data_IF_964275421942
#
_entry.id   IF_964275421942
#
_cell.length_a   1.000
_cell.length_b   1.000
_cell.length_c   1.000
_cell.angle_alpha   90.00
_cell.angle_beta   90.00
_cell.angle_gamma   90.00
#
_symmetry.space_group_name_H-M   'P 1'
#
loop_
_entity.id
_entity.type
_entity.pdbx_description
1 polymer ?
#
# COMPACT_ATOMS: atom_id res chain seq x y z
N UNK A 1 32.09 3.09 -24.09
CA UNK A 1 30.38 2.99 -24.38
C UNK A 1 29.58 3.78 -23.87
N UNK A 2 28.62 3.98 -24.70
CA UNK A 2 27.90 5.22 -24.22
C UNK A 2 26.72 4.61 -23.40
N UNK A 3 26.55 5.78 -21.91
CA UNK A 3 25.10 5.75 -21.15
C UNK A 3 24.23 7.07 -21.38
N UNK A 4 23.46 7.19 -21.93
CA UNK A 4 22.65 8.49 -22.05
C UNK A 4 21.54 9.08 -20.81
N UNK A 5 21.59 10.15 -20.30
CA UNK A 5 20.86 10.46 -19.43
C UNK A 5 19.97 11.53 -20.62
N UNK A 6 18.86 11.50 -20.38
CA UNK A 6 17.71 11.77 -20.96
C UNK A 6 17.07 13.05 -19.86
N UNK A 7 16.64 14.34 -20.82
CA UNK A 7 16.15 15.21 -19.88
C UNK A 7 14.69 15.57 -20.02
N UNK A 8 13.41 15.31 -19.69
CA UNK A 8 12.24 15.32 -19.95
C UNK A 8 11.64 16.81 -19.53
N UNK A 9 11.26 17.98 -20.10
CA UNK A 9 10.49 19.17 -19.72
C UNK A 9 9.20 18.94 -20.37
N UNK A 10 8.36 19.39 -18.99
CA UNK A 10 7.01 19.81 -18.73
C UNK A 10 6.79 21.30 -18.96
N UNK A 11 6.42 21.69 -20.25
CA UNK A 11 5.87 23.09 -20.09
C UNK A 11 4.50 23.30 -19.38
N UNK A 12 4.59 23.95 -18.48
CA UNK A 12 2.85 25.55 -18.39
C UNK A 12 3.27 26.36 -18.55
N UNK A 13 2.61 26.69 -20.15
CA UNK A 13 2.29 28.38 -19.54
C UNK A 13 1.16 28.96 -19.20
N UNK A 14 1.58 29.62 -18.77
CA UNK A 14 0.93 31.64 -18.24
C UNK A 14 1.37 32.84 -18.64
N UNK A 15 0.94 33.53 -19.83
CA UNK A 15 1.21 34.57 -20.24
C UNK A 15 0.49 35.54 -19.42
N UNK A 16 1.14 36.04 -18.58
CA UNK A 16 0.51 37.67 -18.94
C UNK A 16 1.05 38.69 -18.82
N UNK A 17 0.95 39.59 -20.29
CA UNK A 17 1.71 40.55 -20.34
C UNK A 17 0.96 41.80 -19.80
N UNK A 18 2.09 42.81 -19.29
CA UNK A 18 0.90 43.99 -18.67
C UNK A 18 2.26 45.22 -19.03
N UNK A 19 1.73 46.02 -19.90
CA UNK A 19 2.16 47.47 -20.71
C UNK A 19 1.82 47.99 -19.27
N UNK A 20 2.41 49.20 -19.08
CA UNK A 20 2.19 50.13 -18.01
C UNK A 20 0.99 51.10 -18.41
N UNK A 21 0.09 51.53 -18.06
CA UNK A 21 -0.96 52.77 -17.97
C UNK A 21 -2.42 52.62 -17.34
N UNK A 22 -2.21 53.11 -16.41
CA UNK A 22 -3.10 53.86 -15.78
C UNK A 22 -4.52 53.98 -15.51
N UNK A 23 -5.57 54.13 -14.31
CA UNK A 23 -6.58 54.80 -14.05
C UNK A 23 -7.90 53.55 -13.98
N UNK A 24 -7.79 53.03 -12.44
CA UNK A 24 -8.79 53.82 -11.14
C UNK A 24 -10.21 51.98 -11.39
N UNK A 25 -10.49 51.91 -9.93
CA UNK A 25 -11.49 51.44 -8.89
C UNK A 25 -11.65 50.05 -8.79
N UNK A 26 -12.02 49.56 -8.12
CA UNK A 26 -12.74 48.56 -7.89
C UNK A 26 -12.68 47.28 -6.38
N UNK A 27 -12.69 46.90 -5.74
CA UNK A 27 -12.85 45.94 -4.91
C UNK A 27 -13.50 44.75 -5.30
N UNK A 28 -12.80 44.25 -4.12
CA UNK A 28 -13.92 42.76 -4.20
C UNK A 28 -13.63 41.74 -4.70
N UNK A 29 -13.69 40.43 -3.59
CA UNK A 29 -12.69 39.56 -3.50
C UNK A 29 -13.38 37.76 -4.20
N UNK A 30 -12.67 36.83 -4.66
CA UNK A 30 -13.17 35.77 -4.65
C UNK A 30 -14.48 34.76 -4.23
N UNK A 31 -14.18 33.80 -5.83
CA UNK A 31 -15.31 32.57 -5.60
C UNK A 31 -14.43 31.83 -7.00
N UNK A 32 -14.42 30.88 -7.13
CA UNK A 32 -14.93 29.46 -7.78
C UNK A 32 -15.46 29.59 -9.08
N UNK A 33 -14.55 28.41 -9.79
CA UNK A 33 -15.69 27.26 -10.60
C UNK A 33 -16.10 28.01 -12.28
N UNK A 34 -15.74 27.13 -13.31
CA UNK A 34 -15.79 26.42 -14.49
C UNK A 34 -16.54 27.03 -15.58
N UNK A 35 -16.29 26.63 -16.39
CA UNK A 35 -17.42 25.79 -17.65
C UNK A 35 -17.66 27.04 -18.35
N UNK A 36 -17.11 27.31 -19.75
CA UNK A 36 -17.27 27.29 -20.71
C UNK A 36 -18.44 28.61 -21.36
N UNK A 37 -17.80 28.99 -22.64
CA UNK A 37 -19.33 29.32 -24.23
C UNK A 37 -19.25 31.21 -24.07
N UNK A 38 -18.89 31.49 -24.76
CA UNK A 38 -19.57 32.40 -25.53
C UNK A 38 -18.07 32.89 -26.81
N UNK A 39 -19.30 32.37 -28.27
CA UNK A 39 -18.81 32.75 -29.83
C UNK A 39 -18.61 34.35 -29.95
N UNK A 40 -18.03 34.29 -31.10
CA UNK A 40 -18.36 34.06 -32.81
C UNK A 40 -16.92 34.91 -33.46
N UNK A 41 -16.64 34.17 -34.38
CA UNK A 41 -17.10 34.33 -35.63
C UNK A 41 -15.83 35.64 -36.38
N UNK A 42 -14.66 35.52 -37.51
CA UNK A 42 -14.73 34.76 -38.61
C UNK A 42 -13.34 34.10 -39.06
N UNK A 43 -13.26 33.12 -40.07
CA UNK A 43 -12.24 32.46 -41.14
C UNK A 43 -11.55 33.58 -41.34
N UNK A 44 -9.88 33.67 -41.19
CA UNK A 44 -9.28 34.12 -42.33
C UNK A 44 -7.58 33.31 -41.63
N UNK A 45 -6.99 32.99 -42.72
CA UNK A 45 -5.99 32.02 -42.70
C UNK A 45 -4.55 32.55 -42.06
N UNK A 46 -4.04 31.94 -40.69
CA UNK A 46 -2.78 32.22 -40.31
C UNK A 46 -1.79 30.62 -40.63
N UNK A 47 -0.73 30.77 -41.68
CA UNK A 47 0.09 29.29 -41.61
C UNK A 47 0.42 29.15 -40.61
N UNK A 48 0.62 27.96 -40.09
CA UNK A 48 1.15 26.89 -39.11
C UNK A 48 2.60 26.44 -39.88
N UNK A 49 3.79 27.59 -39.71
CA UNK A 49 4.87 27.56 -39.84
C UNK A 49 5.64 26.33 -39.08
N UNK A 50 5.56 25.45 -39.43
CA UNK A 50 6.37 24.07 -38.05
C UNK A 50 7.93 24.79 -37.94
N UNK A 51 8.61 25.24 -37.00
CA UNK A 51 9.94 24.84 -36.30
C UNK A 51 10.07 24.15 -35.44
N UNK A 52 10.01 22.51 -36.28
CA UNK A 52 11.10 21.39 -35.96
C UNK A 52 12.57 22.03 -36.94
N UNK A 53 13.34 22.93 -35.72
CA UNK A 53 14.53 22.71 -36.39
C UNK A 53 15.78 23.32 -35.46
N UNK A 54 15.42 23.23 -34.18
CA UNK A 54 17.58 23.61 -33.47
C UNK A 54 17.74 22.52 -32.72
N UNK A 55 18.13 21.25 -32.84
CA UNK A 55 18.86 20.31 -32.38
C UNK A 55 20.15 21.54 -32.00
N UNK A 56 21.24 21.78 -31.11
CA UNK A 56 22.32 22.89 -30.78
C UNK A 56 22.72 21.79 -30.03
N UNK A 57 24.00 20.91 -30.21
CA UNK A 57 24.58 19.84 -29.52
C UNK A 57 25.33 19.92 -28.22
N UNK A 58 24.31 19.09 -27.32
CA UNK A 58 25.01 19.00 -26.05
C UNK A 58 26.92 18.19 -26.72
N UNK A 59 27.88 19.00 -26.41
CA UNK A 59 28.95 17.57 -26.31
C UNK A 59 29.25 17.68 -24.58
N UNK A 60 29.78 16.53 -24.73
CA UNK A 60 30.32 15.76 -23.40
C UNK A 60 31.32 16.68 -22.83
N UNK A 61 31.52 16.73 -21.79
CA UNK A 61 32.51 17.57 -21.13
C UNK A 61 32.98 18.86 -20.90
N UNK A 62 32.98 18.99 -19.45
CA UNK A 62 33.54 20.27 -18.89
C UNK A 62 32.28 21.65 -18.89
N UNK A 63 32.21 22.09 -17.59
CA UNK A 63 32.35 23.32 -17.19
C UNK A 63 31.52 24.30 -17.64
N UNK A 64 30.66 24.63 -16.32
CA UNK A 64 29.76 26.08 -15.98
C UNK A 64 31.08 26.90 -16.53
N UNK A 65 31.11 27.66 -17.89
CA UNK A 65 31.53 28.70 -18.55
C UNK A 65 30.92 30.17 -17.47
N UNK A 66 31.62 30.42 -16.80
CA UNK A 66 31.35 31.66 -16.09
C UNK A 66 32.70 32.22 -16.20
N UNK A 67 32.80 33.19 -16.84
CA UNK A 67 34.24 33.66 -16.79
C UNK A 67 34.19 34.92 -16.33
N UNK A 68 35.67 35.22 -15.50
CA UNK A 68 35.81 35.36 -14.36
C UNK A 68 36.37 36.92 -13.81
N UNK A 69 35.48 37.26 -12.60
CA UNK A 69 35.89 38.73 -12.18
C UNK A 69 36.50 37.64 -10.51
N UNK A 70 38.10 38.47 -10.47
CA UNK A 70 38.71 38.12 -9.57
C UNK A 70 38.05 37.70 -7.58
N UNK A 71 37.82 37.29 -7.33
CA UNK A 71 37.80 37.21 -6.01
C UNK A 71 36.65 36.57 -5.39
N UNK A 72 36.12 35.60 -5.18
CA UNK A 72 35.00 35.03 -4.57
C UNK A 72 35.12 33.38 -4.26
N UNK A 73 35.15 32.68 -3.19
CA UNK A 73 35.27 31.47 -3.01
C UNK A 73 34.53 30.44 -2.90
N UNK A 74 34.42 28.93 -3.52
CA UNK A 74 34.00 28.05 -3.19
C UNK A 74 32.58 27.68 -2.67
N UNK A 75 31.56 27.48 -2.71
CA UNK A 75 29.92 27.25 -1.75
C UNK A 75 29.93 25.70 -2.52
N UNK A 76 30.46 24.45 -1.97
CA UNK A 76 29.38 23.72 -1.89
C UNK A 76 28.30 23.49 -1.51
N UNK A 77 27.39 22.94 -2.31
CA UNK A 77 25.74 22.68 -2.02
C UNK A 77 25.69 21.44 -1.51
N UNK A 78 25.38 20.90 -0.35
CA UNK A 78 25.36 19.62 0.30
C UNK A 78 23.89 20.08 0.86
N UNK A 79 22.60 19.84 -0.08
CA UNK A 79 20.90 19.52 0.02
C UNK A 79 19.91 19.58 -1.14
N UNK A 80 19.20 18.71 -0.68
CA UNK A 80 18.04 18.87 -1.77
C UNK A 80 17.39 20.04 -1.51
N UNK A 81 16.87 20.46 -3.38
CA UNK A 81 16.67 22.16 -3.10
C UNK A 81 16.68 22.18 -4.85
N UNK A 82 14.94 22.73 -5.22
CA UNK A 82 14.86 22.88 -6.39
C UNK A 82 15.42 24.15 -7.17
N UNK A 83 16.10 23.93 -8.44
CA UNK A 83 17.06 24.71 -9.17
C UNK A 83 16.00 25.90 -9.99
N UNK A 84 16.37 27.06 -9.37
CA UNK A 84 15.45 28.22 -10.22
C UNK A 84 16.51 28.33 -11.42
N UNK A 85 16.51 27.86 -12.63
CA UNK A 85 16.86 28.68 -14.14
C UNK A 85 16.66 29.68 -14.59
N UNK A 86 17.12 30.95 -14.34
CA UNK A 86 17.02 31.85 -15.57
C UNK A 86 17.04 32.25 -16.77
N UNK A 87 16.71 32.10 -17.86
CA UNK A 87 16.99 32.02 -19.62
C UNK A 87 17.21 33.22 -19.81
N UNK A 88 18.79 34.08 -19.91
CA UNK A 88 18.90 35.52 -20.44
C UNK A 88 19.15 35.53 -21.76
N UNK A 89 18.69 35.90 -22.46
CA UNK A 89 19.12 35.98 -24.19
C UNK A 89 20.05 37.40 -24.16
N UNK A 90 20.66 37.55 -25.37
CA UNK A 90 21.51 38.38 -25.44
C UNK A 90 21.45 39.67 -25.64
N UNK A 91 19.60 40.43 -25.59
CA UNK A 91 19.13 41.77 -25.46
C UNK A 91 18.60 41.98 -24.12
N UNK A 92 18.47 41.63 -23.65
CA UNK A 92 18.25 41.48 -21.84
C UNK A 92 17.33 39.82 -21.34
N UNK A 93 16.39 40.30 -20.26
CA UNK A 93 15.54 39.18 -19.66
C UNK A 93 14.55 38.82 -20.01
N UNK A 94 14.55 37.28 -20.17
CA UNK A 94 13.20 37.08 -20.17
C UNK A 94 12.81 36.60 -19.00
N UNK A 95 11.27 36.96 -18.65
CA UNK A 95 10.51 36.98 -17.00
C UNK A 95 10.21 35.86 -16.64
N UNK A 96 10.43 34.95 -17.71
CA UNK A 96 9.62 33.43 -17.23
C UNK A 96 10.97 32.69 -16.67
N UNK A 97 11.13 32.30 -14.78
CA UNK A 97 11.78 31.73 -14.67
C UNK A 97 11.59 30.33 -15.07
N UNK A 98 12.37 29.09 -15.42
CA UNK A 98 12.00 27.59 -15.47
C UNK A 98 12.21 26.90 -14.32
N UNK A 99 11.59 26.40 -13.40
CA UNK A 99 11.50 25.18 -12.59
C UNK A 99 13.00 24.34 -13.04
N UNK A 100 14.20 24.27 -12.46
CA UNK A 100 14.49 22.26 -13.09
C UNK A 100 14.53 22.05 -11.87
N UNK A 101 14.50 20.51 -12.25
CA UNK A 101 14.14 19.26 -11.08
C UNK A 101 15.52 18.67 -11.13
N UNK A 102 16.87 19.43 -10.58
CA UNK A 102 18.07 18.48 -10.85
C UNK A 102 17.29 17.05 -10.00
N UNK A 103 17.39 16.11 -10.32
CA UNK A 103 17.33 14.97 -9.96
C UNK A 103 18.53 14.05 -9.99
N UNK A 104 19.17 13.91 -8.76
CA UNK A 104 20.15 13.26 -8.74
C UNK A 104 19.76 11.10 -8.40
N UNK A 105 20.48 11.31 -9.42
CA UNK A 105 19.36 9.70 -9.68
C UNK A 105 19.93 8.75 -8.11
N UNK A 106 18.79 8.37 -7.54
CA UNK A 106 19.19 7.44 -6.38
C UNK A 106 19.16 6.28 -6.69
N UNK A 107 19.53 5.05 -6.66
CA UNK A 107 19.77 4.00 -6.90
C UNK A 107 18.82 3.08 -5.26
N UNK A 108 17.81 2.73 -5.53
CA UNK A 108 17.43 2.02 -4.71
C UNK A 108 17.52 0.14 -4.75
N UNK A 109 17.59 -0.22 -3.68
CA UNK A 109 16.81 -1.95 -3.40
C UNK A 109 15.69 -2.16 -3.09
N UNK A 110 14.83 -2.19 -3.55
CA UNK A 110 13.38 -2.86 -3.71
C UNK A 110 13.35 -3.95 -3.17
N UNK A 111 13.03 -4.37 -2.05
CA UNK A 111 12.95 -5.70 -1.03
C UNK A 111 11.18 -6.40 -1.58
N UNK A 112 11.13 -7.02 -2.89
CA UNK A 112 9.71 -7.28 -2.88
C UNK A 112 9.14 -8.90 -1.99
N UNK A 113 7.83 -8.42 -0.95
CA UNK A 113 7.64 -9.90 -1.04
C UNK A 113 6.82 -11.20 -1.10
N UNK A 114 6.41 -10.43 -2.91
CA UNK A 114 6.59 -11.09 -3.75
C UNK A 114 7.29 -12.20 -4.31
N UNK A 115 8.90 -12.14 -4.32
CA UNK A 115 9.64 -12.27 -5.47
C UNK A 115 9.49 -13.70 -5.86
N UNK A 116 9.65 -14.53 -4.84
CA UNK A 116 9.18 -15.83 -5.34
C UNK A 116 7.58 -16.60 -5.52
N UNK A 117 7.08 -15.40 -6.34
CA UNK A 117 5.62 -16.18 -6.68
C UNK A 117 5.69 -16.14 -8.27
N UNK A 118 5.44 -17.26 -8.31
CA UNK A 118 5.27 -17.57 -10.05
C UNK A 118 3.60 -17.14 -9.90
N UNK A 119 3.58 -15.93 -10.57
CA UNK A 119 2.62 -15.52 -10.49
C UNK A 119 1.23 -15.83 -11.90
N UNK A 120 2.14 -16.85 -12.80
CA UNK A 120 1.29 -17.45 -13.89
C UNK A 120 0.49 -19.10 -13.07
N UNK A 121 1.03 -19.26 -12.11
CA UNK A 121 0.87 -20.72 -11.52
C UNK A 121 0.14 -20.19 -9.84
N UNK A 122 0.84 -19.36 -9.52
CA UNK A 122 0.17 -19.26 -7.92
C UNK A 122 -1.48 -19.15 -7.78
N UNK A 123 -2.05 -20.22 -6.74
CA UNK A 123 -3.37 -19.92 -6.58
C UNK A 123 -3.54 -18.99 -5.78
N UNK A 124 -4.21 -17.88 -6.50
CA UNK A 124 -5.05 -16.87 -5.22
C UNK A 124 -6.35 -17.34 -3.90
N UNK A 125 -5.88 -17.88 -2.83
CA UNK A 125 -6.87 -18.41 -2.11
C UNK A 125 -7.40 -17.35 -1.44
N UNK A 126 -8.85 -16.92 -1.43
CA UNK A 126 -9.53 -16.20 -0.64
C UNK A 126 -9.57 -16.86 0.33
N UNK A 127 -9.10 -16.38 1.50
CA UNK A 127 -8.58 -16.73 3.01
C UNK A 127 -9.32 -15.57 4.52
N UNK A 128 -9.84 -16.66 5.49
CA UNK A 128 -10.89 -15.03 6.46
C UNK A 128 -9.93 -15.75 7.80
N UNK A 129 -8.84 -15.11 8.48
CA UNK A 129 -8.63 -15.33 9.61
C UNK A 129 -8.98 -14.68 11.20
N UNK A 130 -10.23 -14.48 10.83
CA UNK A 130 -11.22 -14.01 11.84
C UNK A 130 -12.81 -14.26 11.64
N UNK A 131 -13.05 -15.05 12.75
CA UNK A 131 -14.59 -15.70 12.41
C UNK A 131 -15.00 -15.99 13.97
N UNK A 132 -16.37 -15.92 14.22
CA UNK A 132 -16.69 -16.42 15.45
C UNK A 132 -17.98 -17.02 15.12
N UNK A 133 -18.35 -18.07 16.15
CA UNK A 133 -19.38 -19.16 16.33
C UNK A 133 -20.26 -19.16 17.59
N UNK A 134 -21.28 -19.84 17.60
CA UNK A 134 -21.93 -20.22 19.43
C UNK A 134 -20.53 -20.81 20.24
N UNK A 135 -19.28 -21.25 19.73
CA UNK A 135 -18.48 -21.26 20.63
C UNK A 135 -18.15 -20.57 21.34
N UNK A 136 -18.01 -19.40 21.21
CA UNK A 136 -18.20 -17.93 21.60
C UNK A 136 -19.28 -17.09 21.85
N UNK A 137 -19.13 -16.11 21.21
CA UNK A 137 -20.32 -15.29 20.55
C UNK A 137 -20.74 -15.16 19.87
N UNK A 138 -20.50 -15.44 18.72
CA UNK A 138 -21.35 -15.38 17.02
C UNK A 138 -22.39 -16.53 17.62
N UNK A 139 -23.41 -15.58 16.16
CA UNK A 139 -24.89 -16.32 16.38
C UNK A 139 -25.14 -17.58 15.49
N UNK A 140 -23.94 -18.26 15.16
CA UNK A 140 -24.04 -19.28 14.01
C UNK A 140 -23.42 -20.27 14.77
N UNK A 141 -23.93 -21.43 13.91
CA UNK A 141 -23.24 -23.02 14.44
C UNK A 141 -21.58 -23.14 13.54
N UNK A 142 -20.81 -23.90 14.08
CA UNK A 142 -20.01 -23.78 12.92
C UNK A 142 -20.24 -24.68 11.53
N UNK A 143 -21.18 -25.79 11.58
CA UNK A 143 -21.48 -26.23 10.14
C UNK A 143 -22.13 -24.77 9.61
N UNK A 144 -22.81 -24.09 9.73
CA UNK A 144 -23.39 -22.88 9.16
C UNK A 144 -22.70 -22.00 8.82
N UNK A 145 -21.41 -21.83 9.51
CA UNK A 145 -20.44 -20.88 9.11
C UNK A 145 -19.21 -21.09 7.80
N UNK A 146 -19.07 -22.85 8.26
CA UNK A 146 -18.22 -23.35 6.88
C UNK A 146 -19.13 -23.64 5.51
N UNK A 147 -19.59 -23.24 6.22
CA UNK A 147 -21.20 -23.79 4.37
C UNK A 147 -21.12 -22.04 3.41
N UNK A 148 -21.48 -20.78 5.05
CA UNK A 148 -21.26 -19.74 4.22
C UNK A 148 -19.79 -19.74 3.73
N UNK A 149 -18.99 -19.68 3.94
CA UNK A 149 -17.48 -19.52 4.05
C UNK A 149 -17.30 -20.36 2.20
N UNK A 150 -17.71 -21.53 2.56
CA UNK A 150 -17.67 -22.21 1.34
C UNK A 150 -18.34 -21.79 -0.11
N UNK A 151 -19.73 -21.64 0.26
CA UNK A 151 -20.78 -20.89 -0.42
C UNK A 151 -20.22 -19.35 -1.15
N UNK A 152 -19.00 -18.69 -0.26
CA UNK A 152 -18.41 -17.72 -0.76
C UNK A 152 -17.16 -17.55 -1.31
N UNK A 153 -16.68 -19.07 -1.36
CA UNK A 153 -15.79 -19.84 -2.82
C UNK A 153 -14.41 -18.97 -2.07
N UNK A 154 -14.36 -19.16 -0.72
CA UNK A 154 -13.02 -18.95 0.29
C UNK A 154 -12.83 -20.48 0.50
N UNK A 155 -11.44 -20.50 0.16
CA UNK A 155 -10.53 -21.67 0.25
C UNK A 155 -9.88 -21.98 1.49
N UNK A 156 -9.66 -20.85 2.73
CA UNK A 156 -9.04 -21.43 3.94
C UNK A 156 -9.93 -20.37 4.53
N UNK A 157 -10.40 -21.24 5.98
CA UNK A 157 -10.66 -20.30 7.13
C UNK A 157 -10.30 -20.57 8.66
N UNK A 158 -10.15 -19.85 9.77
CA UNK A 158 -9.84 -20.10 10.97
C UNK A 158 -11.23 -19.32 11.58
N UNK A 159 -11.49 -20.20 12.37
CA UNK A 159 -12.47 -19.74 13.18
C UNK A 159 -11.59 -19.66 14.55
N UNK A 160 -11.92 -18.28 14.73
CA UNK A 160 -10.92 -18.15 16.21
C UNK A 160 -12.00 -17.28 17.52
N UNK A 161 -12.39 -18.47 18.09
CA UNK A 161 -13.85 -18.14 18.74
C UNK A 161 -12.61 -17.43 20.34
N UNK A 162 -13.46 -16.63 20.68
CA UNK A 162 -12.76 -15.64 22.11
C UNK A 162 -12.55 -16.43 23.00
N UNK A 163 -11.08 -16.41 23.57
CA UNK A 163 -10.58 -17.32 24.36
C UNK A 163 -10.54 -19.11 24.09
N UNK A 164 -11.15 -19.73 23.03
CA UNK A 164 -10.99 -20.94 23.14
C UNK A 164 -10.56 -21.16 21.79
N UNK A 165 -9.89 -22.36 22.13
CA UNK A 165 -9.54 -23.07 20.37
C UNK A 165 -10.77 -24.37 20.07
N UNK A 166 -11.08 -23.92 19.08
CA UNK A 166 -12.26 -24.68 17.88
C UNK A 166 -11.72 -25.80 17.19
N UNK A 167 -10.43 -25.24 16.90
CA UNK A 167 -9.99 -26.44 15.69
C UNK A 167 -9.52 -27.75 16.41
N UNK A 168 -9.69 -28.79 15.63
CA UNK A 168 -10.69 -29.39 14.86
C UNK A 168 -11.79 -28.92 15.02
N UNK A 169 -13.12 -28.27 14.18
CA UNK A 169 -13.88 -28.24 13.85
C UNK A 169 -15.02 -29.53 14.27
N UNK A 170 -14.63 -30.72 13.91
CA UNK A 170 -15.48 -31.73 14.16
C UNK A 170 -14.98 -32.71 15.24
N UNK A 171 -14.09 -32.15 15.96
CA UNK A 171 -13.55 -32.40 17.68
C UNK A 171 -14.89 -32.44 18.10
N UNK A 172 -15.56 -33.71 19.01
CA UNK A 172 -16.40 -33.25 20.54
C UNK A 172 -16.00 -32.58 21.84
N UNK A 173 -14.70 -32.14 22.07
CA UNK A 173 -14.53 -31.24 23.01
C UNK A 173 -13.97 -30.16 22.60
N UNK A 174 -13.37 -29.81 21.41
CA UNK A 174 -13.31 -28.81 20.80
C UNK A 174 -14.41 -27.94 19.77
N UNK A 175 -14.73 -28.59 18.86
CA UNK A 175 -15.61 -28.15 18.38
C UNK A 175 -17.35 -29.10 18.12
N UNK A 176 -18.00 -29.69 17.37
CA UNK A 176 -19.44 -30.22 17.06
C UNK A 176 -18.96 -31.80 16.52
N UNK A 177 -19.24 -32.24 17.49
CA UNK A 177 -19.52 -33.79 17.23
C UNK A 177 -19.70 -34.55 15.92
N UNK A 178 -20.52 -33.73 14.89
CA UNK A 178 -20.73 -34.09 13.38
C UNK A 178 -20.59 -32.91 12.10
N UNK A 179 -19.82 -32.14 12.61
CA UNK A 179 -19.50 -31.26 11.61
C UNK A 179 -18.58 -31.60 10.17
N UNK A 180 -19.20 -31.24 9.08
CA UNK A 180 -18.52 -31.69 7.59
C UNK A 180 -18.26 -30.95 7.09
N UNK A 181 -16.76 -30.91 7.24
CA UNK A 181 -16.02 -29.19 6.40
C UNK A 181 -16.17 -29.63 4.88
N UNK A 182 -16.56 -28.63 3.99
CA UNK A 182 -16.60 -28.57 2.78
C UNK A 182 -15.85 -28.99 1.69
N UNK A 183 -15.87 -29.34 0.77
CA UNK A 183 -14.79 -29.64 0.08
C UNK A 183 -14.20 -28.81 -0.65
N UNK A 184 -12.84 -28.55 -0.57
CA UNK A 184 -12.27 -27.17 -1.51
C UNK A 184 -11.80 -25.77 0.11
N UNK A 185 -12.49 -26.03 1.39
CA UNK A 185 -12.46 -25.60 2.13
C UNK A 185 -11.39 -26.27 3.54
N UNK A 186 -9.93 -25.19 3.37
CA UNK A 186 -9.21 -25.99 4.65
C UNK A 186 -9.32 -25.14 5.65
N UNK A 187 -9.43 -25.78 6.58
CA UNK A 187 -8.98 -24.91 8.11
C UNK A 187 -7.20 -24.97 8.64
N UNK A 188 -7.62 -23.81 9.24
CA UNK A 188 -6.19 -23.73 10.17
C UNK A 188 -7.23 -23.58 11.65
N UNK A 189 -5.94 -24.11 12.89
CA UNK A 189 -5.90 -24.45 14.15
C UNK A 189 -5.83 -22.78 14.31
N UNK A 190 -7.04 -22.03 15.45
CA UNK A 190 -6.82 -20.21 16.02
C UNK A 190 -7.96 -20.23 16.73
N UNK A 191 -7.50 -19.02 17.83
CA UNK A 191 -7.97 -18.62 18.41
C UNK A 191 -7.83 -16.72 18.97
N UNK A 192 -9.11 -16.51 18.94
CA UNK A 192 -8.51 -15.07 20.06
C UNK A 192 -8.51 -14.91 21.06
N UNK A 193 -8.00 -14.57 21.33
CA UNK A 193 -7.29 -13.69 23.29
C UNK A 193 -8.15 -12.60 23.43
N UNK A 194 -9.01 -12.34 23.90
CA UNK A 194 -9.47 -11.20 24.48
C UNK A 194 -9.72 -11.10 26.11
N UNK A 195 -9.05 -11.32 26.91
CA UNK A 195 -9.29 -10.89 28.13
C UNK A 195 -8.12 -10.53 28.59
N UNK A 196 -9.31 -8.93 28.90
CA UNK A 196 -8.77 -7.38 28.74
C UNK A 196 -7.18 -6.97 29.02
N UNK A 197 -7.34 -7.41 27.39
CA UNK A 197 -6.05 -6.79 27.01
C UNK A 197 -6.38 -6.85 25.72
N UNK A 198 -5.64 -6.21 24.33
CA UNK A 198 -5.79 -5.92 23.10
C UNK A 198 -6.02 -7.35 22.50
N UNK A 199 -6.82 -7.29 21.80
CA UNK A 199 -7.11 -8.91 20.70
C UNK A 199 -6.27 -8.87 20.13
N UNK A 200 -6.03 -10.24 20.14
CA UNK A 200 -4.82 -10.74 19.58
C UNK A 200 -5.45 -12.25 18.78
N UNK A 201 -5.54 -12.72 17.15
CA UNK A 201 -5.38 -14.12 17.27
C UNK A 201 -4.04 -14.79 17.27
N UNK A 202 -3.98 -16.11 17.91
CA UNK A 202 -2.95 -16.78 17.61
C UNK A 202 -3.60 -17.78 16.57
N UNK A 203 -2.49 -18.54 15.53
CA UNK A 203 -2.93 -19.60 14.40
C UNK A 203 -1.68 -20.36 14.26
N UNK A 204 -2.16 -21.64 14.14
CA UNK A 204 -1.63 -22.60 14.26
C UNK A 204 -1.06 -23.22 15.56
N UNK A 205 -2.36 -23.52 16.64
CA UNK A 205 -1.74 -23.33 18.10
C UNK A 205 -2.58 -25.18 18.30
N UNK A 206 -1.77 -25.65 18.95
CA UNK A 206 -2.22 -26.61 20.02
C UNK A 206 -3.17 -26.61 20.78
N UNK A 207 -2.58 -25.75 21.65
CA UNK A 207 -3.53 -25.81 22.59
C UNK A 207 -3.86 -23.85 22.99
N UNK A 208 -5.06 -23.92 24.18
CA UNK A 208 -5.19 -22.19 24.93
C UNK A 208 -5.23 -22.27 26.20
N UNK A 209 -4.81 -21.09 26.90
CA UNK A 209 -4.64 -21.06 28.26
C UNK A 209 -5.48 -19.07 28.21
N UNK A 210 -6.46 -19.08 28.88
CA UNK A 210 -6.46 -17.85 29.30
C UNK A 210 -5.60 -16.82 29.97
N UNK A 211 -5.26 -15.88 29.21
CA UNK A 211 -4.44 -14.93 29.49
C UNK A 211 -4.65 -13.43 29.58
N UNK A 212 -3.70 -12.67 30.68
CA UNK A 212 -4.52 -11.27 30.94
C UNK A 212 -3.59 -10.36 30.64
N UNK A 213 -2.62 -10.47 30.17
CA UNK A 213 -1.81 -9.42 29.31
C UNK A 213 -1.47 -9.85 27.63
N UNK A 214 -1.22 -8.53 26.97
CA UNK A 214 -0.49 -9.34 25.48
C UNK A 214 0.88 -9.86 25.45
N UNK A 215 1.71 -9.35 26.10
CA UNK A 215 2.71 -10.27 26.81
C UNK A 215 2.81 -11.70 26.62
N UNK A 216 1.90 -12.05 28.01
CA UNK A 216 1.74 -13.52 28.12
C UNK A 216 0.75 -14.04 27.15
N UNK A 217 -0.30 -13.53 26.42
CA UNK A 217 -0.44 -14.43 25.06
C UNK A 217 0.76 -14.53 23.98
N UNK A 218 1.47 -13.36 23.59
CA UNK A 218 2.42 -13.47 22.84
C UNK A 218 3.31 -14.49 22.72
N UNK A 219 3.69 -14.47 24.02
CA UNK A 219 4.68 -15.65 24.85
C UNK A 219 4.45 -16.93 24.28
N UNK A 220 3.46 -17.07 25.54
CA UNK A 220 2.04 -18.27 24.49
C UNK A 220 2.34 -19.13 23.55
N UNK A 221 1.94 -18.00 22.59
CA UNK A 221 1.58 -18.17 21.33
C UNK A 221 3.06 -18.90 20.56
N UNK A 222 3.88 -18.13 21.37
CA UNK A 222 5.79 -18.59 20.73
C UNK A 222 5.77 -19.42 21.20
N UNK A 223 5.59 -20.05 22.33
CA UNK A 223 6.21 -21.45 22.88
C UNK A 223 5.64 -22.66 22.42
N UNK A 224 4.34 -21.94 21.08
CA UNK A 224 3.75 -23.14 20.50
C UNK A 224 4.44 -23.61 18.98
N UNK A 225 5.50 -22.63 18.76
CA UNK A 225 5.72 -22.23 17.69
C UNK A 225 4.59 -21.89 16.79
N UNK A 226 3.68 -20.93 17.20
CA UNK A 226 2.55 -20.48 16.69
C UNK A 226 2.71 -19.07 15.99
N UNK A 227 1.76 -18.27 15.07
CA UNK A 227 2.14 -17.02 14.71
C UNK A 227 0.54 -16.64 15.41
N UNK A 228 0.50 -14.75 15.71
CA UNK A 228 -0.16 -14.07 16.11
C UNK A 228 -0.13 -12.94 15.03
N UNK A 229 -1.50 -12.53 15.12
CA UNK A 229 -1.62 -11.06 14.27
C UNK A 229 -2.67 -10.15 15.14
N UNK A 230 -2.28 -8.67 15.57
CA UNK A 230 -3.12 -8.19 16.38
C UNK A 230 -4.71 -7.74 15.65
N UNK A 231 -5.76 -7.59 16.12
CA UNK A 231 -7.18 -7.51 15.83
C UNK A 231 -7.34 -6.13 15.55
N UNK A 232 -8.37 -5.65 14.81
CA UNK A 232 -9.12 -4.10 14.97
C UNK A 232 -8.48 -2.96 15.88
N UNK A 233 -7.25 -2.53 15.42
CA UNK A 233 -6.34 -1.81 16.17
C UNK A 233 -7.38 -0.42 16.78
N UNK A 234 -7.48 0.02 15.98
CA UNK A 234 -8.74 1.44 16.30
C UNK A 234 -9.92 1.00 17.28
N UNK A 235 -10.10 0.01 17.89
CA UNK A 235 -10.68 -0.21 18.77
C UNK A 235 -9.96 0.19 20.48
N UNK A 236 -8.94 0.42 20.42
CA UNK A 236 -8.15 0.48 21.16
C UNK A 236 -7.45 2.39 21.38
N UNK A 237 -7.06 2.72 22.18
CA UNK A 237 -5.98 3.36 22.14
C UNK A 237 -5.22 3.75 22.74
N UNK A 238 -4.09 3.13 21.76
CA UNK A 238 -2.89 3.00 21.79
C UNK A 238 -1.95 3.32 20.60
N UNK A 239 -0.84 4.33 20.98
CA UNK A 239 0.02 5.01 19.94
C UNK A 239 0.56 4.19 19.51
N UNK A 240 1.51 4.38 18.57
CA UNK A 240 2.24 3.39 17.29
C UNK A 240 3.31 2.80 18.04
N UNK A 241 3.93 2.82 18.39
CA UNK A 241 5.31 3.27 19.23
C UNK A 241 5.09 2.54 20.56
N UNK A 242 3.34 1.93 21.19
CA UNK A 242 2.82 0.84 21.96
C UNK A 242 3.62 -0.53 20.69
N UNK A 243 2.88 -1.12 20.18
CA UNK A 243 2.86 -2.03 18.81
C UNK A 243 4.11 -2.45 18.33
N UNK A 244 4.91 -0.86 18.03
CA UNK A 244 6.25 -1.26 17.43
C UNK A 244 7.25 -1.62 18.75
N UNK A 245 7.21 -1.48 19.99
CA UNK A 245 7.15 -2.22 20.93
C UNK A 245 7.00 -3.69 21.12
N UNK A 246 5.90 -4.06 20.53
CA UNK A 246 5.62 -5.32 20.69
C UNK A 246 6.14 -6.37 19.68
N UNK A 247 6.32 -5.77 18.15
CA UNK A 247 7.10 -6.49 17.47
C UNK A 247 8.51 -6.21 17.00
N UNK A 248 9.17 -5.36 18.02
CA UNK A 248 10.34 -5.80 18.47
C UNK A 248 10.39 -6.67 19.37
N UNK A 249 9.23 -7.33 20.18
CA UNK A 249 9.90 -8.37 21.20
C UNK A 249 9.56 -9.76 20.52
N UNK A 250 8.56 -9.51 19.87
CA UNK A 250 7.73 -10.63 19.39
C UNK A 250 7.63 -11.37 17.81
N UNK A 251 8.98 -11.77 17.45
CA UNK A 251 8.98 -12.46 15.60
C UNK A 251 7.89 -12.99 15.68
N UNK A 252 6.66 -13.79 16.35
CA UNK A 252 5.87 -15.11 16.04
C UNK A 252 4.76 -13.35 15.71
N UNK A 253 4.94 -12.13 16.10
CA UNK A 253 3.37 -11.39 15.89
C UNK A 253 4.03 -10.56 14.67
N UNK A 254 2.77 -11.45 13.25
CA UNK A 254 3.48 -10.89 12.00
C UNK A 254 2.96 -9.88 11.61
N UNK A 255 1.48 -9.65 12.14
CA UNK A 255 0.59 -8.05 11.60
C UNK A 255 -0.37 -7.81 12.55
N UNK A 256 -1.14 -6.83 11.67
CA UNK A 256 -2.49 -6.52 12.45
C UNK A 256 -3.36 -6.30 11.20
N UNK A 257 -4.96 -6.53 11.74
CA UNK A 257 -5.42 -5.74 11.02
C UNK A 257 -5.43 -4.47 10.46
N UNK A 258 -5.59 -4.45 9.21
CA UNK A 258 -5.60 -3.07 8.48
C UNK A 258 -7.25 -2.82 8.15
N UNK A 259 -7.98 -3.69 8.09
CA UNK A 259 -8.98 -3.93 7.80
C UNK A 259 -9.86 -4.81 8.89
N UNK A 260 -11.13 -4.47 9.90
CA UNK A 260 -11.67 -5.34 10.54
C UNK A 260 -13.19 -5.05 9.74
N UNK A 261 -14.36 -6.00 9.62
CA UNK A 261 -15.31 -5.76 8.89
C UNK A 261 -15.37 -4.97 7.99
N UNK A 262 -16.40 -4.49 7.43
CA UNK A 262 -16.80 -3.30 6.76
C UNK A 262 -15.87 -2.05 6.70
N UNK A 263 -14.77 -2.10 6.68
CA UNK A 263 -13.54 -0.96 7.33
C UNK A 263 -14.65 0.02 8.48
N UNK A 264 -14.70 -1.01 9.45
CA UNK A 264 -14.94 -0.57 10.76
C UNK A 264 -14.27 0.91 11.84
N UNK A 265 -13.09 0.62 11.27
CA UNK A 265 -11.41 1.24 11.94
C UNK A 265 -11.05 2.24 10.42
N UNK A 266 -11.12 3.18 10.23
CA UNK A 266 -10.38 3.67 8.94
C UNK A 266 -9.44 3.77 9.20
N UNK A 267 -9.02 4.53 10.41
CA UNK A 267 -7.56 4.88 10.81
C UNK A 267 -6.73 3.75 11.20
N UNK A 268 -7.03 2.51 10.60
CA UNK A 268 -5.97 0.97 10.74
C UNK A 268 -5.05 1.42 9.74
N UNK A 269 -5.34 1.50 8.98
CA UNK A 269 -4.61 2.17 7.67
C UNK A 269 -3.24 2.72 8.09
N UNK A 270 -3.57 4.13 8.48
CA UNK A 270 -2.44 5.30 9.06
C UNK A 270 -2.00 4.72 10.29
N UNK A 271 -2.23 3.87 11.06
CA UNK A 271 -1.47 3.33 12.40
C UNK A 271 -0.21 2.17 11.51
N UNK A 272 -1.04 1.73 10.29
CA UNK A 272 -0.39 0.56 10.35
C UNK A 272 1.24 1.41 8.96
N UNK A 273 0.44 2.42 8.64
CA UNK A 273 1.48 3.28 7.52
C UNK A 273 2.77 3.97 8.83
N UNK A 274 2.33 4.30 9.89
CA UNK A 274 3.14 4.96 11.21
C UNK A 274 4.05 4.04 11.80
N UNK A 275 3.56 3.09 11.97
CA UNK A 275 4.69 1.53 12.54
C UNK A 275 5.45 1.32 11.10
N UNK A 276 5.38 1.28 10.23
CA UNK A 276 5.64 0.78 9.53
C UNK A 276 7.14 1.99 8.73
N UNK A 277 6.68 2.87 8.79
CA UNK A 277 7.56 4.10 8.64
C UNK A 277 9.09 4.02 9.70
N UNK A 278 8.63 3.55 10.78
CA UNK A 278 9.41 3.26 12.09
C UNK A 278 10.57 2.28 11.89
N UNK A 279 9.45 1.03 11.45
CA UNK A 279 10.67 -0.12 11.87
C UNK A 279 10.52 -1.45 11.03
N UNK A 280 10.16 -0.82 9.48
CA UNK A 280 10.51 -1.64 8.45
C UNK A 280 12.20 -1.94 8.16
N UNK A 281 13.11 -0.97 8.73
CA UNK A 281 14.41 -0.98 8.52
C UNK A 281 14.76 -2.16 9.26
N UNK A 282 13.91 -2.88 10.32
CA UNK A 282 14.09 -3.79 11.47
C UNK A 282 13.91 -5.13 10.92
N UNK A 283 12.20 -4.96 10.63
CA UNK A 283 11.27 -6.14 10.08
C UNK A 283 9.96 -5.60 9.52
N UNK A 284 9.52 -6.28 8.90
CA UNK A 284 8.17 -5.87 8.08
C UNK A 284 6.89 -6.30 8.99
N UNK A 285 6.28 -5.69 8.70
CA UNK A 285 5.00 -5.94 9.59
C UNK A 285 3.65 -5.71 8.94
N UNK A 286 3.29 -6.86 7.94
CA UNK A 286 2.20 -7.76 7.39
C UNK A 286 0.67 -6.83 7.63
N UNK A 287 -0.02 -6.25 6.81
CA UNK A 287 -1.54 -5.81 6.55
C UNK A 287 -2.36 -7.01 6.63
N UNK A 288 -3.46 -7.21 7.35
CA UNK A 288 -4.39 -8.18 7.16
C UNK A 288 -5.57 -7.66 6.84
N UNK A 289 -6.69 -8.02 6.23
CA UNK A 289 -8.00 -8.27 6.04
C UNK A 289 -8.75 -9.46 6.59
N UNK A 290 -10.02 -8.74 7.81
CA UNK A 290 -10.68 -9.71 8.35
C UNK A 290 -12.37 -9.40 8.52
N UNK A 291 -13.22 -10.32 8.38
CA UNK A 291 -14.39 -10.10 8.40
C UNK A 291 -15.20 -9.83 9.71
N UNK A 292 -14.17 -10.28 10.52
CA UNK A 292 -15.30 -10.91 12.14
C UNK A 292 -15.74 -11.01 12.42
N UNK A 293 -16.65 -12.31 11.52
CA UNK A 293 -17.91 -12.38 11.61
C UNK A 293 -18.11 -13.12 12.79
N UNK A 294 -19.51 -12.08 13.10
CA UNK A 294 -20.28 -12.88 14.04
C UNK A 294 -21.79 -13.57 13.59
N UNK A 295 -22.26 -12.92 12.39
CA UNK A 295 -23.30 -13.87 11.69
C UNK A 295 -22.67 -13.97 10.79
N UNK A 296 -23.72 -14.90 10.00
CA UNK A 296 -23.42 -15.09 7.92
C UNK A 296 -23.25 -14.21 7.40
N UNK A 297 -24.33 -12.91 7.91
CA UNK A 297 -24.71 -11.91 7.14
C UNK A 297 -23.25 -10.62 7.21
N UNK A 298 -22.11 -11.14 7.85
CA UNK A 298 -20.83 -10.22 7.95
C UNK A 298 -19.98 -10.77 7.50
N UNK A 299 -19.82 -12.11 6.45
CA UNK A 299 -18.89 -12.91 6.12
C UNK A 299 -18.07 -12.05 5.03
N UNK A 300 -19.30 -11.71 3.98
CA UNK A 300 -18.45 -11.01 3.04
C UNK A 300 -17.86 -9.94 2.80
N UNK A 301 -17.41 -9.01 3.68
CA UNK A 301 -17.11 -7.70 4.21
C UNK A 301 -15.17 -7.46 3.85
N UNK A 302 -14.52 -8.58 4.32
CA UNK A 302 -13.33 -8.54 4.26
C UNK A 302 -12.42 -9.71 4.01
N UNK A 303 -11.11 -9.51 3.46
CA UNK A 303 -10.66 -11.20 3.24
C UNK A 303 -9.43 -10.97 2.80
N UNK A 304 -7.96 -12.23 2.82
CA UNK A 304 -6.90 -12.13 2.56
C UNK A 304 -6.85 -13.05 1.05
N UNK A 305 -6.34 -12.66 0.18
CA UNK A 305 -5.65 -13.58 -1.16
C UNK A 305 -4.11 -13.88 -0.67
N UNK A 306 -4.42 -15.28 -0.35
CA UNK A 306 -3.01 -16.12 -0.11
C UNK A 306 -2.69 -16.54 -1.19
N UNK A 307 -0.80 -16.13 -1.75
CA UNK A 307 -0.50 -16.39 -2.73
C UNK A 307 0.09 -17.87 -2.74
N UNK A 308 -0.33 -18.85 -2.98
CA UNK A 308 -0.09 -20.70 -2.37
C UNK A 308 0.59 -21.41 -4.40
N UNK A 309 1.81 -21.75 -4.17
CA UNK A 309 2.33 -22.20 -5.40
C UNK A 309 1.86 -23.70 -5.18
N UNK A 310 0.75 -23.77 -6.23
CA UNK A 310 0.60 -25.58 -6.46
C UNK A 310 -0.13 -25.82 -5.31
N UNK A 311 -0.73 -26.75 -5.11
CA UNK A 311 -1.69 -27.15 -4.27
C UNK A 311 -1.51 -26.73 -2.70
N UNK A 312 -2.78 -26.18 -1.95
CA UNK A 312 -2.50 -26.09 -0.51
C UNK A 312 -1.66 -27.18 0.48
N UNK A 313 -1.30 -26.81 1.32
CA UNK A 313 -0.51 -27.15 2.21
C UNK A 313 -0.69 -26.07 3.47
N UNK A 314 -0.68 -26.68 4.56
CA UNK A 314 -0.96 -25.65 6.04
C UNK A 314 0.48 -24.67 5.93
N UNK A 315 1.75 -25.51 5.43
CA UNK A 315 3.06 -25.21 5.47
C UNK A 315 3.46 -23.91 4.47
N UNK A 316 2.96 -24.23 3.50
CA UNK A 316 2.96 -23.45 2.76
C UNK A 316 2.02 -22.00 3.14
N UNK A 317 0.82 -22.36 3.33
CA UNK A 317 -0.02 -21.32 4.00
C UNK A 317 0.84 -20.50 5.18
N UNK A 318 1.16 -21.30 6.09
CA UNK A 318 2.48 -20.52 7.47
C UNK A 318 3.01 -20.04 6.61
N UNK A 319 4.07 -20.27 6.07
CA UNK A 319 5.17 -19.48 5.03
C UNK A 319 4.18 -18.17 4.59
N UNK A 320 3.30 -18.35 3.96
CA UNK A 320 2.96 -16.75 3.17
C UNK A 320 2.41 -16.30 4.20
N UNK A 321 2.30 -16.39 5.31
CA UNK A 321 1.53 -15.28 6.45
C UNK A 321 3.21 -14.62 7.25
N UNK A 322 4.12 -15.81 6.83
CA UNK A 322 5.28 -15.37 8.05
C UNK A 322 6.03 -14.32 6.77
N UNK A 323 6.14 -14.68 5.35
CA UNK A 323 6.76 -13.84 4.52
C UNK A 323 5.79 -12.58 3.43
N UNK A 324 4.34 -12.52 4.00
CA UNK A 324 3.76 -11.93 3.64
C UNK A 324 3.83 -11.93 1.97
N UNK A 325 3.08 -13.65 1.62
CA UNK A 325 3.04 -13.64 0.12
C UNK A 325 1.63 -13.87 0.29
N UNK A 326 1.13 -12.67 0.81
CA UNK A 326 -0.55 -12.38 0.35
C UNK A 326 -1.09 -10.91 -0.29
N UNK A 327 -1.92 -10.58 -0.49
CA UNK A 327 -2.73 -9.30 -0.49
C UNK A 327 -3.76 -9.11 0.20
N UNK A 328 -4.57 -8.14 0.63
CA UNK A 328 -5.78 -8.00 1.29
C UNK A 328 -6.96 -7.17 0.68
N UNK A 329 -8.35 -7.80 0.60
CA UNK A 329 -8.84 -6.84 -0.29
C UNK A 329 -10.27 -6.61 1.22
N UNK A 330 -10.82 -5.24 0.71
CA UNK A 330 -11.92 -5.13 1.39
C UNK A 330 -12.96 -4.50 0.32
N UNK A 331 -14.37 -5.21 0.74
CA UNK A 331 -15.53 -5.07 -0.66
C UNK A 331 -16.03 -3.63 -0.19
N UNK A 332 -15.88 -3.32 1.21
CA UNK A 332 -16.77 -2.07 1.72
C UNK A 332 -15.31 -1.41 2.13
N UNK A 333 -14.93 -0.01 1.69
CA UNK A 333 -13.59 0.69 2.30
C UNK A 333 -14.14 2.28 2.26
N UNK A 334 -13.13 3.26 3.03
CA UNK A 334 -13.24 4.38 2.88
C UNK A 334 -12.60 4.42 1.49
N UNK A 335 -11.60 4.12 0.73
CA UNK A 335 -11.40 4.39 -0.77
C UNK A 335 -12.40 3.74 -1.79
N UNK A 336 -13.62 3.41 -1.34
CA UNK A 336 -13.85 3.25 -2.36
C UNK A 336 -15.50 4.07 -2.08
N UNK A 337 -15.70 4.73 -0.95
CA UNK A 337 -16.33 5.52 -0.76
C UNK A 337 -17.62 4.58 0.04
N UNK A 338 -17.37 3.75 0.75
CA UNK A 338 -18.04 2.30 1.45
C UNK A 338 -19.12 1.85 1.02
N UNK A 339 -18.91 1.99 -0.51
CA UNK A 339 -19.36 1.09 -1.97
C UNK A 339 -18.99 -0.07 -2.21
N UNK A 340 -20.24 -1.03 -1.53
CA UNK A 340 -20.07 -2.68 -2.87
C UNK A 340 -21.06 -2.71 -3.50
N UNK A 341 -20.34 -3.34 -4.68
CA UNK A 341 -21.29 -3.92 -5.75
C UNK A 341 -20.62 -5.36 -5.70
N UNK A 342 -21.60 -5.98 -5.46
CA UNK A 342 -21.72 -7.99 -4.80
C UNK A 342 -21.41 -8.42 -6.27
N UNK A 343 -21.56 -7.51 -7.29
CA UNK A 343 -21.85 -8.38 -8.49
C UNK A 343 -20.51 -7.94 -9.51
N UNK A 344 -20.05 -7.38 -9.01
CA UNK A 344 -18.58 -6.94 -9.23
C UNK A 344 -17.52 -7.47 -8.75
N UNK A 345 -16.39 -8.29 -8.98
CA UNK A 345 -15.16 -9.17 -8.58
C UNK A 345 -14.26 -7.59 -7.75
N UNK A 346 -13.73 -8.11 -6.38
CA UNK A 346 -12.91 -6.73 -6.15
C UNK A 346 -11.66 -6.67 -7.36
N UNK A 347 -10.61 -5.68 -7.01
CA UNK A 347 -9.44 -6.04 -8.06
C UNK A 347 -8.48 -7.13 -7.20
N UNK A 348 -8.03 -7.47 -8.56
CA UNK A 348 -7.45 -9.09 -8.31
C UNK A 348 -6.03 -8.22 -9.04
N UNK A 349 -5.19 -8.88 -8.31
CA UNK A 349 -3.58 -8.76 -8.71
C UNK A 349 -3.25 -9.67 -9.60
N UNK A 350 -3.09 -9.70 -10.76
CA UNK A 350 -2.54 -11.05 -11.69
C UNK A 350 -0.70 -10.63 -11.83
N UNK A 351 -0.16 -10.07 -11.82
CA UNK A 351 1.51 -10.02 -11.84
C UNK A 351 2.01 -8.60 -10.72
N UNK A 352 3.38 -9.26 -10.68
CA UNK A 352 3.86 -7.28 -9.49
C UNK A 352 5.39 -7.73 -10.47
N UNK A 353 5.86 -6.34 -10.99
CA UNK A 353 7.25 -6.58 -11.77
C UNK A 353 7.72 -5.45 -11.01
N UNK A 354 9.05 -6.31 -10.11
CA UNK A 354 9.69 -5.00 -9.63
C UNK A 354 11.27 -4.79 -10.44
N UNK A 355 11.89 -4.09 -10.72
CA UNK A 355 13.06 -3.68 -11.71
C UNK A 355 13.74 -2.99 -10.83
N UNK A 356 14.73 -3.53 -9.81
CA UNK A 356 15.43 -3.06 -9.40
C UNK A 356 16.73 -2.40 -10.01
N UNK A 357 16.78 -2.29 -11.12
CA UNK A 357 18.08 -1.46 -12.40
C UNK A 357 17.43 -0.26 -12.75
N UNK A 358 15.91 -0.33 -13.19
CA UNK A 358 15.45 1.24 -13.23
C UNK A 358 14.36 1.64 -11.99
N UNK A 359 14.56 0.91 -10.68
CA UNK A 359 14.09 1.65 -9.46
C UNK A 359 12.34 1.38 -9.65
N UNK A 360 11.63 0.73 -10.70
CA UNK A 360 10.28 0.70 -10.65
C UNK A 360 9.84 -0.45 -10.39
N UNK A 361 8.67 -0.13 -9.69
CA UNK A 361 7.23 -1.25 -9.19
C UNK A 361 6.41 -1.30 -10.01
N UNK A 362 6.04 -2.03 -10.86
CA UNK A 362 4.80 -2.45 -11.79
C UNK A 362 3.60 -3.26 -11.32
N UNK A 363 2.69 -3.08 -11.59
CA UNK A 363 1.19 -4.11 -11.00
C UNK A 363 -0.07 -4.20 -11.59
N UNK A 364 0.04 -5.45 -12.29
CA UNK A 364 -1.00 -5.65 -13.13
C UNK A 364 -2.40 -6.55 -12.76
N UNK A 365 -3.29 -6.11 -13.46
CA UNK A 365 -4.31 -6.94 -12.64
C UNK A 365 -6.00 -6.58 -13.13
N UNK A 366 -7.11 -7.35 -12.86
CA UNK A 366 -8.20 -7.26 -13.35
C UNK A 366 -9.29 -6.19 -12.43
N UNK A 367 -10.39 -6.13 -13.24
CA UNK A 367 -11.13 -4.98 -12.42
C UNK A 367 -10.69 -3.87 -11.44
N UNK A 368 -9.40 -3.05 -12.28
CA UNK A 368 -8.49 -1.80 -11.70
C UNK A 368 -9.12 -0.94 -12.21
N UNK A 369 -9.94 0.14 -11.07
CA UNK A 369 -10.00 1.85 -11.91
C UNK A 369 -8.57 2.19 -11.86
N UNK A 370 -7.99 2.77 -10.75
CA UNK A 370 -6.60 3.23 -10.25
C UNK A 370 -6.01 2.41 -9.46
N UNK A 371 -4.54 2.84 -9.28
CA UNK A 371 -3.64 2.66 -8.35
C UNK A 371 -3.06 3.69 -7.80
N UNK A 372 -2.79 3.78 -6.11
CA UNK A 372 -2.72 4.60 -5.38
C UNK A 372 -1.09 4.05 -4.90
N UNK A 373 -0.26 5.08 -5.07
CA UNK A 373 1.22 4.19 -4.15
C UNK A 373 1.64 5.18 -3.33
N UNK A 374 1.27 4.77 -1.94
CA UNK A 374 1.79 4.80 -0.65
C UNK A 374 2.53 4.80 -0.16
N UNK A 375 3.49 5.61 0.89
CA UNK A 375 4.50 5.72 1.31
C UNK A 375 4.82 5.99 2.86
N UNK A 376 5.37 6.40 3.40
CA UNK A 376 5.74 6.64 5.17
C UNK A 376 4.89 7.92 5.47
N UNK A 377 3.82 7.78 6.61
CA UNK A 377 3.08 8.65 6.90
C UNK A 377 2.32 8.63 6.35
N UNK A 378 1.57 7.64 5.36
CA UNK A 378 0.31 7.82 4.47
C UNK A 378 0.67 8.60 3.44
N UNK A 379 1.58 8.60 3.09
CA UNK A 379 1.60 9.92 2.09
C UNK A 379 1.44 9.40 0.42
N UNK A 380 0.85 9.92 0.02
CA UNK A 380 0.58 9.47 -1.81
C UNK A 380 1.68 10.23 -2.12
N UNK A 381 2.44 8.63 -2.94
CA UNK A 381 3.80 9.09 -3.84
C UNK A 381 3.07 9.23 -5.34
N UNK A 382 2.14 8.66 -5.65
CA UNK A 382 2.21 8.66 -7.30
C UNK A 382 0.69 7.56 -7.53
N UNK A 383 0.21 7.96 -8.70
CA UNK A 383 -1.15 7.33 -9.09
C UNK A 383 -0.50 6.82 -10.66
N UNK A 384 -1.14 5.10 -10.76
CA UNK A 384 -1.03 4.74 -12.08
C UNK A 384 -0.50 3.38 -11.76
N UNK A 385 -0.17 2.51 -13.01
CA UNK A 385 -0.04 1.01 -12.82
C UNK A 385 1.55 0.60 -12.35
N UNK A 386 2.57 1.52 -12.56
CA UNK A 386 3.90 1.56 -12.38
C UNK A 386 4.20 2.79 -11.29
N UNK A 387 5.04 2.45 -10.08
CA UNK A 387 5.80 3.64 -9.73
C UNK A 387 7.26 3.04 -10.40
N UNK A 388 7.77 4.99 -10.51
CA UNK A 388 9.05 5.14 -10.41
C UNK A 388 9.96 5.97 -9.42
N UNK A 389 10.73 5.10 -8.39
CA UNK A 389 11.20 5.89 -6.77
C UNK A 389 11.96 7.09 -7.26
N UNK A 390 12.79 7.05 -8.52
CA UNK A 390 13.32 8.91 -8.80
C UNK A 390 12.31 9.43 -9.02
N UNK A 391 10.96 9.59 -9.51
CA UNK A 391 9.92 10.87 -9.65
C UNK A 391 9.52 10.99 -8.25
N UNK A 392 9.79 9.93 -7.48
CA UNK A 392 9.16 10.44 -5.93
C UNK A 392 10.24 11.83 -5.26
N UNK A 393 9.38 12.24 -4.83
CA UNK A 393 10.73 14.02 -4.10
C UNK A 393 10.79 13.77 -2.89
N UNK A 394 10.31 12.63 -2.47
CA UNK A 394 11.20 12.54 -1.03
C UNK A 394 11.33 10.69 -0.72
N UNK A 395 12.58 10.88 0.37
CA UNK A 395 12.57 9.15 0.34
C UNK A 395 12.11 8.61 0.97
N UNK A 396 11.62 7.25 1.35
CA UNK A 396 10.44 6.66 2.16
C UNK A 396 11.38 5.56 1.96
N UNK A 397 11.22 4.92 3.77
CA UNK A 397 11.80 3.42 3.82
C UNK A 397 10.84 2.38 2.93
N UNK A 398 9.48 2.43 2.62
CA UNK A 398 8.58 1.46 2.26
C UNK A 398 8.00 1.95 1.11
N UNK A 399 7.08 1.43 0.33
CA UNK A 399 6.28 1.42 -0.58
C UNK A 399 5.31 0.83 -0.53
N UNK A 400 3.68 0.65 -0.38
CA UNK A 400 2.82 -0.25 -0.91
C UNK A 400 1.76 0.48 -1.68
N UNK A 401 0.71 -0.14 -2.61
CA UNK A 401 -0.33 0.02 -3.66
C UNK A 401 -1.72 -0.04 -2.86
N UNK A 402 -2.71 0.85 -2.89
CA UNK A 402 -3.92 1.04 -2.92
C UNK A 402 -4.49 0.41 -4.31
N UNK A 403 -5.00 -0.83 -4.40
CA UNK A 403 -5.78 -0.86 -5.56
C UNK A 403 -7.22 -0.65 -5.67
N UNK A 404 -8.02 0.26 -6.29
CA UNK A 404 -9.12 0.49 -6.16
C UNK A 404 -10.08 0.22 -7.84
N UNK A 405 -10.69 -0.60 -7.03
CA UNK A 405 -12.05 -0.69 -8.53
C UNK A 405 -13.40 -1.16 -7.66
N UNK A 406 -14.65 -1.23 -8.51
CA UNK A 406 -15.52 -0.72 -8.58
C UNK A 406 -16.29 -2.27 -7.50
N UNK A 407 -15.63 -3.16 -7.58
CA UNK A 407 -16.00 -4.67 -6.55
C UNK A 407 -15.37 -4.61 -5.11
N UNK A 408 -14.77 -3.32 -4.61
CA UNK A 408 -14.13 -3.64 -3.59
C UNK A 408 -12.51 -2.69 -3.64
N UNK A 409 -11.64 -2.93 -3.06
CA UNK A 409 -10.61 -1.89 -2.62
C UNK A 409 -9.35 -3.36 -2.21
N UNK A 410 -7.86 -3.11 -3.26
CA UNK A 410 -7.10 -4.50 -2.73
C UNK A 410 -5.79 -3.76 -2.23
N UNK A 411 -5.35 -4.09 -1.28
CA UNK A 411 -3.90 -3.27 -1.01
C UNK A 411 -2.55 -4.80 -0.84
N UNK A 412 -1.38 -4.55 -1.08
CA UNK A 412 -0.27 -5.18 -1.66
C UNK A 412 0.53 -5.02 0.10
N UNK A 413 0.94 -6.13 0.70
CA UNK A 413 2.17 -5.52 1.18
C UNK A 413 3.00 -4.67 1.10
N UNK A 414 3.64 -4.08 2.04
CA UNK A 414 4.76 -3.27 1.94
C UNK A 414 5.80 -3.55 1.23
N UNK A 415 6.49 -2.93 0.18
CA UNK A 415 7.99 -3.53 -0.33
C UNK A 415 8.93 -2.07 0.56
N UNK A 416 9.83 -2.73 0.63
CA UNK A 416 10.91 -2.27 1.51
C UNK A 416 11.77 -1.31 0.90
N UNK A 417 12.12 -0.52 0.85
CA UNK A 417 12.95 0.56 -0.06
C UNK A 417 14.22 1.09 0.69
N UNK A 418 15.72 0.57 -0.10
CA UNK A 418 16.72 1.38 0.83
C UNK A 418 17.47 2.17 -0.40
N UNK A 419 18.33 3.51 -0.27
CA UNK A 419 18.40 4.50 -0.96
C UNK A 419 19.68 3.64 -1.09
N UNK A 420 20.60 3.07 -1.88
CA UNK A 420 21.73 3.25 -1.95
C UNK A 420 22.80 4.23 -1.70
N UNK A 421 23.51 4.50 -0.90
CA UNK A 421 25.03 5.35 -1.02
C UNK A 421 25.54 5.47 -1.98
N UNK A 422 26.08 6.02 -3.21
CA UNK A 422 26.44 5.91 -3.94
C UNK A 422 28.19 6.09 -3.61
N UNK A 423 28.44 4.32 -3.95
CA UNK A 423 29.74 4.30 -3.78
C UNK A 423 30.97 5.69 -5.05
N UNK A 424 31.18 5.98 -3.33
CA UNK A 424 32.19 7.04 -4.20
C UNK A 424 33.62 6.24 -4.29
N UNK A 425 33.81 5.70 -5.94
CA UNK A 425 34.47 4.97 -6.20
C UNK A 425 35.79 6.27 -6.96
#
# INVERSE_FOLDING_TARGET
MKYKKIVECILMATIVVSTIGSKALGIVSEQDTSISTLCSMSNESIETTNYEESLIGLKEGNVIETLPSKGSRFIAAKGIGRARVIPTSKDGELQSSIEVKVVEKTDYTIDNPYKNIDWRTANQLKSNLHAHTKKSDGKDTIQEVLNKYSELGYGVLAITDHDRLTYPWNDPKKGDKNVIIPKGLNGIPGAEFSSKHHHINGFFLKEIEKLSTEEEALKYIESQNALAHLNHPGRYDKPHTWYINLYKQFPNLVGLEVINKDDRYPNDRKLWDDILTDIIEERNVWGFANADSHRLNEVNTSYNRMLIDGEYTEEKFRRAMENGEFYFTANISAENNRKNNPNIPAPTITNIIVDNDKDTITIEGENIQYIEWIGSNSRQLGRGNSLNLNEVTSPTPYVRAVIVGEGGVSFTQPFKVTAQQGKID
#
